data_IF_824870580744
#
_entry.id   IF_824870580744
#
_cell.length_a   1.000
_cell.length_b   1.000
_cell.length_c   1.000
_cell.angle_alpha   90.00
_cell.angle_beta   90.00
_cell.angle_gamma   90.00
#
_symmetry.space_group_name_H-M   'P 1'
#
loop_
_entity.id
_entity.type
_entity.pdbx_description
1 polymer ?
#
# COMPACT_ATOMS: atom_id res chain seq x y z
N UNK A 1 -11.16 -15.77 1.65
CA UNK A 1 -10.46 -15.46 2.51
C UNK A 1 -9.00 -14.41 1.84
N UNK A 2 -9.08 -13.57 1.65
CA UNK A 2 -7.43 -12.78 1.11
C UNK A 2 -6.74 -12.42 2.42
N UNK A 3 -5.52 -13.08 2.14
CA UNK A 3 -4.40 -12.98 3.27
C UNK A 3 -3.14 -12.64 2.19
N UNK A 4 -3.44 -11.27 2.47
CA UNK A 4 -2.12 -10.48 1.79
C UNK A 4 -1.08 -10.12 2.53
N UNK A 5 0.23 -9.89 1.83
CA UNK A 5 1.14 -9.11 2.31
C UNK A 5 2.08 -8.00 1.13
N UNK A 6 2.19 -6.76 1.74
CA UNK A 6 2.69 -5.68 1.10
C UNK A 6 4.53 -6.29 0.56
N UNK A 7 4.58 -5.97 -0.63
CA UNK A 7 6.28 -6.03 -0.55
C UNK A 7 6.87 -4.74 -1.40
N UNK A 8 7.63 -3.98 -1.19
CA UNK A 8 8.18 -3.17 -1.89
C UNK A 8 9.57 -3.46 -2.99
N UNK A 9 8.91 -3.65 -4.27
CA UNK A 9 9.93 -3.45 -5.47
C UNK A 9 10.56 -2.23 -5.17
N UNK A 10 9.96 -1.09 -5.32
CA UNK A 10 10.65 0.27 -4.98
C UNK A 10 10.26 1.24 -3.76
N UNK A 11 10.97 1.75 -3.14
CA UNK A 11 10.77 1.93 -2.43
C UNK A 11 10.80 4.00 -1.98
N UNK A 12 11.43 4.38 -2.57
CA UNK A 12 10.96 5.90 -2.78
C UNK A 12 9.80 6.46 -2.79
N UNK A 13 9.10 6.18 -1.86
CA UNK A 13 7.73 7.34 -1.76
C UNK A 13 7.99 8.63 -1.10
N UNK A 14 8.98 8.44 -0.66
CA UNK A 14 9.52 9.83 0.64
C UNK A 14 10.60 10.58 0.30
N UNK A 15 10.10 12.01 -0.05
CA UNK A 15 11.69 12.84 -0.69
C UNK A 15 11.50 13.21 1.08
N UNK A 16 12.60 12.79 1.45
CA UNK A 16 13.21 13.18 2.65
C UNK A 16 14.57 13.65 2.45
N UNK A 17 14.63 15.27 2.51
CA UNK A 17 15.51 16.31 1.87
C UNK A 17 16.49 16.34 3.17
N UNK A 18 17.60 17.07 2.98
CA UNK A 18 18.78 17.04 4.10
C UNK A 18 18.19 18.46 4.94
N UNK A 19 16.98 18.71 5.63
CA UNK A 19 16.94 18.94 6.98
C UNK A 19 18.08 19.10 7.92
N UNK A 20 18.78 20.45 8.02
CA UNK A 20 19.33 19.70 9.20
C UNK A 20 18.78 19.77 10.34
N UNK A 21 19.29 18.83 11.22
CA UNK A 21 18.07 18.44 12.18
C UNK A 21 17.86 19.44 13.16
N UNK A 22 16.24 19.61 13.11
CA UNK A 22 15.51 20.55 14.04
C UNK A 22 16.28 20.58 15.50
N UNK A 23 17.06 21.05 15.90
CA UNK A 23 17.53 21.27 17.54
C UNK A 23 16.61 20.31 18.40
N UNK A 24 17.64 19.20 18.91
CA UNK A 24 16.46 18.72 19.78
C UNK A 24 15.74 17.14 18.76
N UNK A 25 16.33 16.74 17.63
CA UNK A 25 15.57 15.12 16.94
C UNK A 25 15.83 14.66 17.65
N UNK A 26 15.38 13.87 18.13
CA UNK A 26 16.04 12.00 18.70
C UNK A 26 16.52 11.17 17.64
N UNK A 27 17.54 10.65 17.97
CA UNK A 27 17.98 9.40 17.40
C UNK A 27 17.32 8.37 16.52
N UNK A 28 16.24 8.23 17.15
CA UNK A 28 15.51 7.57 16.54
C UNK A 28 14.79 7.93 15.33
N UNK A 29 14.55 9.62 15.00
CA UNK A 29 13.71 10.43 13.90
C UNK A 29 14.57 10.18 13.07
N UNK A 30 15.86 10.58 12.98
CA UNK A 30 17.22 10.63 11.98
C UNK A 30 17.40 9.25 11.28
N UNK A 31 17.03 8.23 12.20
CA UNK A 31 17.47 7.03 11.62
C UNK A 31 16.54 6.19 10.51
N UNK A 32 14.85 6.82 10.68
CA UNK A 32 13.77 6.84 9.97
C UNK A 32 14.12 7.45 8.74
N UNK A 33 14.31 8.62 9.29
CA UNK A 33 14.46 9.45 7.89
C UNK A 33 15.31 9.10 6.85
N UNK A 34 16.30 8.66 7.16
CA UNK A 34 17.70 7.80 6.51
C UNK A 34 16.73 6.59 5.89
N UNK A 35 16.48 5.85 6.59
CA UNK A 35 15.58 4.58 5.95
C UNK A 35 14.58 4.73 4.24
N UNK A 36 13.77 6.52 4.98
CA UNK A 36 12.94 7.01 4.01
C UNK A 36 13.71 7.54 2.66
N UNK A 37 14.69 8.40 2.50
CA UNK A 37 15.20 8.84 1.53
C UNK A 37 15.33 8.07 0.18
N UNK A 38 14.65 8.82 -0.78
CA UNK A 38 14.83 8.53 -2.25
C UNK A 38 16.76 8.15 -2.20
N UNK A 39 16.63 7.29 -3.07
CA UNK A 39 17.99 6.27 -3.98
C UNK A 39 18.15 6.59 -5.06
N UNK A 40 19.12 6.99 -6.02
CA UNK A 40 19.44 6.62 -7.29
C UNK A 40 19.26 5.04 -7.70
N UNK A 41 19.17 4.12 -6.54
CA UNK A 41 19.20 2.59 -6.86
C UNK A 41 18.11 2.07 -6.15
N UNK A 42 18.09 1.05 -7.08
CA UNK A 42 16.90 -0.13 -6.59
C UNK A 42 17.49 -0.80 -5.12
N UNK A 43 16.27 -0.69 -3.87
CA UNK A 43 16.75 -0.86 -2.68
C UNK A 43 15.88 -2.06 -2.14
N UNK A 44 16.61 -3.38 -3.33
CA UNK A 44 15.32 -5.10 -3.65
C UNK A 44 16.44 -6.11 -3.55
N UNK A 45 16.47 -6.60 -2.57
CA UNK A 45 16.90 -8.01 -2.59
C UNK A 45 16.07 -9.36 -3.21
N UNK A 46 16.76 -9.58 -4.25
CA UNK A 46 15.49 -11.02 -5.35
C UNK A 46 16.20 -12.20 -4.20
N UNK A 47 16.97 -12.66 -3.67
CA UNK A 47 16.88 -13.65 -2.71
C UNK A 47 16.03 -13.66 -1.49
N UNK A 48 15.99 -12.33 -1.16
CA UNK A 48 15.44 -11.80 -0.06
C UNK A 48 13.78 -12.11 -0.84
N UNK A 49 13.63 -11.16 -1.97
CA UNK A 49 12.08 -11.84 -2.21
C UNK A 49 11.76 -13.31 -2.77
N UNK A 50 12.68 -14.17 -3.07
CA UNK A 50 12.27 -15.18 -3.08
C UNK A 50 12.15 -16.27 -1.39
N UNK A 51 12.80 -15.92 -0.27
CA UNK A 51 12.61 -16.68 0.50
C UNK A 51 11.33 -15.68 1.16
N UNK A 52 10.91 -14.69 1.10
CA UNK A 52 9.56 -14.32 1.81
C UNK A 52 8.36 -15.17 0.93
N UNK A 53 8.54 -15.36 -0.28
CA UNK A 53 7.39 -15.76 -1.08
C UNK A 53 7.18 -17.29 -0.85
N UNK A 54 8.54 -17.77 -0.79
CA UNK A 54 8.44 -19.29 0.09
C UNK A 54 7.57 -18.89 1.21
N UNK A 55 8.14 -18.39 2.35
CA UNK A 55 7.23 -18.23 3.53
C UNK A 55 6.09 -17.96 3.81
N UNK A 56 5.44 -17.13 2.88
CA UNK A 56 4.10 -16.64 2.54
C UNK A 56 3.57 -18.10 2.29
N UNK A 57 3.52 -18.91 1.10
CA UNK A 57 3.22 -20.29 0.82
C UNK A 57 3.34 -21.51 1.53
N UNK A 58 4.19 -20.77 2.34
CA UNK A 58 4.14 -21.80 3.85
C UNK A 58 3.13 -21.83 4.91
N UNK A 59 3.23 -20.30 5.12
CA UNK A 59 1.98 -19.60 5.88
C UNK A 59 0.88 -19.49 5.43
N UNK A 60 0.39 -20.08 4.47
CA UNK A 60 -1.20 -20.00 3.82
C UNK A 60 -1.56 -18.63 3.55
N UNK A 61 -0.73 -18.12 2.80
CA UNK A 61 -1.02 -16.44 2.57
C UNK A 61 -0.93 -16.81 0.89
N UNK A 62 -2.18 -15.93 0.64
CA UNK A 62 -2.50 -16.44 -1.42
C UNK A 62 -2.54 -15.25 -1.98
N UNK A 63 -2.30 -13.93 -1.06
CA UNK A 63 -1.48 -12.53 -2.08
C UNK A 63 -0.63 -12.01 -1.78
N UNK A 64 -0.08 -11.03 -2.75
CA UNK A 64 0.84 -10.04 -2.64
C UNK A 64 1.00 -8.86 -3.30
N UNK A 65 0.17 -7.80 -2.51
CA UNK A 65 0.71 -6.86 -3.05
C UNK A 65 2.34 -6.14 -3.80
N UNK A 66 1.98 -5.54 -4.49
CA UNK A 66 3.91 -5.12 -5.46
C UNK A 66 4.12 -4.08 -5.20
N UNK A 67 4.19 -3.26 -4.13
CA UNK A 67 4.33 -1.71 -4.18
C UNK A 67 5.87 -1.36 -5.66
N UNK A 68 5.02 -0.81 -6.20
CA UNK A 68 6.15 -1.04 -7.66
C UNK A 68 6.78 0.08 -8.22
N UNK A 69 6.79 1.19 -8.00
CA UNK A 69 6.93 2.81 -7.78
C UNK A 69 8.33 2.90 -9.10
N UNK A 70 9.77 3.30 -8.58
CA UNK A 70 10.83 3.40 -9.73
C UNK A 70 11.32 1.97 -9.42
N UNK A 71 10.80 0.96 -8.93
CA UNK A 71 11.45 -0.38 -9.17
C UNK A 71 11.27 -1.06 -10.57
N UNK A 72 10.27 -0.51 -11.41
CA UNK A 72 10.50 -0.85 -12.83
C UNK A 72 11.07 -0.04 -13.77
N UNK A 73 11.51 -0.35 -14.83
CA UNK A 73 11.70 0.11 -16.18
C UNK A 73 10.67 0.06 -17.29
N UNK A 74 9.38 0.95 -16.54
CA UNK A 74 8.36 1.76 -17.80
C UNK A 74 8.51 1.64 -19.00
N UNK A 75 8.03 1.02 -19.97
CA UNK A 75 8.10 1.01 -21.31
C UNK A 75 7.77 2.58 -21.99
N UNK A 76 6.85 3.19 -21.44
CA UNK A 76 6.29 4.06 -21.21
C UNK A 76 6.91 5.37 -20.54
N UNK A 77 7.75 5.46 -19.48
CA UNK A 77 8.07 6.08 -18.83
C UNK A 77 9.59 5.85 -18.17
N UNK A 78 10.49 5.14 -19.14
CA UNK A 78 11.91 4.83 -18.70
C UNK A 78 12.53 5.88 -17.84
N UNK A 79 12.32 7.20 -18.03
CA UNK A 79 12.98 7.94 -16.85
C UNK A 79 12.41 7.84 -15.11
N UNK A 80 11.27 7.24 -14.78
CA UNK A 80 11.16 7.59 -13.28
C UNK A 80 11.98 5.93 -12.71
N UNK A 81 12.63 5.45 -13.59
CA UNK A 81 13.24 3.78 -13.50
C UNK A 81 14.54 4.09 -12.60
N UNK A 82 15.25 3.83 -11.26
CA UNK A 82 16.37 3.88 -10.76
C UNK A 82 17.64 2.93 -11.62
N UNK A 83 18.44 2.96 -11.01
CA UNK A 83 19.79 2.07 -11.43
C UNK A 83 19.78 0.57 -10.68
N UNK A 84 19.64 -0.24 -11.13
CA UNK A 84 18.88 -1.70 -11.21
C UNK A 84 16.97 -2.13 -10.75
N UNK A 85 16.46 -1.17 -11.61
CA UNK A 85 15.09 -1.67 -11.65
C UNK A 85 14.72 -2.29 -12.58
N UNK A 86 13.64 -3.21 -12.57
CA UNK A 86 13.62 -4.87 -13.40
C UNK A 86 12.96 -3.87 -14.17
N UNK A 87 13.45 -4.44 -15.40
CA UNK A 87 12.81 -4.92 -16.95
C UNK A 87 11.57 -5.49 -16.91
N UNK A 88 10.85 -5.34 -17.98
CA UNK A 88 9.26 -5.91 -17.80
C UNK A 88 9.50 -7.55 -18.04
N UNK A 89 10.30 -7.70 -19.16
CA UNK A 89 10.42 -8.98 -19.19
C UNK A 89 10.71 -9.56 -17.98
N UNK A 90 11.46 -9.33 -16.66
CA UNK A 90 11.72 -9.84 -15.67
C UNK A 90 10.92 -9.64 -14.80
N UNK A 91 10.12 -8.55 -14.19
CA UNK A 91 8.47 -8.64 -14.34
C UNK A 91 8.03 -9.55 -14.39
N UNK A 92 7.39 -9.66 -15.83
CA UNK A 92 6.41 -10.69 -15.93
C UNK A 92 6.84 -12.24 -15.59
N UNK A 93 8.17 -12.83 -16.06
CA UNK A 93 8.78 -13.72 -15.33
C UNK A 93 8.59 -14.18 -14.04
N UNK A 94 8.72 -12.77 -13.06
CA UNK A 94 8.48 -13.28 -11.63
C UNK A 94 6.76 -13.18 -11.47
N UNK A 95 6.38 -12.44 -12.09
CA UNK A 95 4.65 -12.73 -11.85
C UNK A 95 3.89 -14.06 -11.83
N UNK A 96 4.65 -14.56 -13.42
CA UNK A 96 4.40 -16.29 -13.40
C UNK A 96 5.07 -16.95 -12.10
N UNK A 97 5.82 -16.54 -11.48
CA UNK A 97 6.56 -17.68 -10.57
C UNK A 97 5.30 -17.63 -9.37
N UNK A 98 5.09 -16.00 -8.96
CA UNK A 98 3.94 -15.62 -7.74
C UNK A 98 2.94 -16.53 -8.18
N UNK A 99 2.32 -16.67 -8.87
CA UNK A 99 0.71 -17.32 -9.70
C UNK A 99 1.45 -19.21 -9.92
N UNK A 100 2.65 -19.04 -9.83
CA UNK A 100 2.92 -20.86 -10.36
C UNK A 100 3.42 -21.28 -8.55
N UNK A 101 2.83 -20.40 -7.29
CA UNK A 101 3.25 -20.65 -6.40
C UNK A 101 1.50 -20.68 -5.29
N UNK A 102 0.43 -20.32 -6.36
CA UNK A 102 -0.76 -20.05 -5.41
C UNK A 102 -1.10 -19.36 -4.93
N UNK A 103 -0.24 -17.96 -4.74
CA UNK A 103 -0.06 -16.22 -5.06
C UNK A 103 -0.33 -15.39 -6.04
N UNK A 104 -1.71 -14.76 -5.72
CA UNK A 104 -2.08 -13.78 -6.61
C UNK A 104 -1.08 -12.23 -6.47
N UNK A 105 -0.58 -11.70 -7.73
CA UNK A 105 -0.20 -10.83 -7.32
C UNK A 105 -0.89 -9.71 -7.60
N UNK A 106 -0.47 -8.70 -6.88
CA UNK A 106 -1.53 -7.37 -7.04
C UNK A 106 -0.19 -6.26 -7.56
N UNK A 107 -0.65 -5.30 -8.37
CA UNK A 107 0.07 -3.98 -8.84
C UNK A 107 -0.72 -2.62 -7.42
N UNK A 108 0.68 -2.01 -7.35
CA UNK A 108 0.57 -0.76 -5.91
C UNK A 108 1.03 -0.04 -6.70
N UNK A 109 0.71 1.01 -6.87
CA UNK A 109 1.39 2.22 -7.51
C UNK A 109 0.33 3.01 -6.60
N UNK A 110 1.11 4.43 -5.79
CA UNK A 110 1.15 5.04 -4.51
C UNK A 110 1.49 6.35 -4.97
N UNK A 111 -0.05 7.34 -5.82
CA UNK A 111 -0.53 8.39 -6.24
C UNK A 111 -0.94 9.50 -5.73
N UNK A 112 -0.59 9.53 -3.45
CA UNK A 112 -0.68 10.30 -2.57
C UNK A 112 0.90 11.44 -2.86
N UNK A 113 0.22 12.65 -3.07
CA UNK A 113 1.80 13.62 -3.16
C UNK A 113 2.43 13.62 -1.59
N UNK A 114 2.17 12.93 -0.76
CA UNK A 114 3.02 12.28 0.70
C UNK A 114 3.90 11.26 -0.05
N UNK A 115 3.66 10.67 -0.82
CA UNK A 115 4.30 9.11 -1.02
C UNK A 115 4.72 9.13 -3.08
N UNK A 116 4.74 10.12 -3.33
CA UNK A 116 4.86 10.29 -4.89
C UNK A 116 5.89 10.55 -5.59
N UNK A 117 7.09 10.68 -4.93
CA UNK A 117 8.55 10.82 -5.17
C UNK A 117 9.00 10.19 -6.17
N UNK A 118 8.41 8.66 -5.95
CA UNK A 118 8.92 7.76 -6.96
C UNK A 118 8.26 8.42 -8.55
N UNK A 119 7.52 8.72 -8.93
CA UNK A 119 7.47 9.78 -9.95
C UNK A 119 8.57 10.36 -10.86
N UNK A 120 9.53 10.06 -10.00
CA UNK A 120 10.56 11.10 -10.30
C UNK A 120 10.33 12.72 -10.97
N UNK A 121 10.62 13.28 -11.95
CA UNK A 121 10.30 14.67 -12.46
C UNK A 121 8.65 14.79 -12.22
N UNK A 122 8.17 13.44 -12.49
CA UNK A 122 6.15 13.80 -12.35
C UNK A 122 5.97 13.70 -10.81
N UNK A 123 7.00 14.18 -9.63
CA UNK A 123 6.29 14.16 -8.24
C UNK A 123 5.34 15.16 -8.25
N UNK A 124 4.82 15.43 -7.44
CA UNK A 124 3.87 16.55 -7.13
C UNK A 124 3.63 17.34 -8.31
N UNK A 125 3.23 16.63 -9.83
CA UNK A 125 2.42 17.47 -10.34
C UNK A 125 1.20 17.11 -10.46
N UNK A 126 0.83 17.09 -9.30
CA UNK A 126 -0.87 16.44 -9.26
C UNK A 126 -1.53 17.48 -10.15
N UNK A 127 -2.66 17.05 -10.26
CA UNK A 127 -3.96 18.09 -11.03
C UNK A 127 -3.64 18.59 -12.51
N UNK A 128 -2.61 17.99 -12.99
CA UNK A 128 -2.02 18.97 -14.40
C UNK A 128 -2.15 18.00 -15.49
N UNK A 129 -2.45 18.38 -16.98
CA UNK A 129 -2.24 17.05 -17.90
C UNK A 129 -0.82 16.40 -17.95
N UNK A 130 -0.07 17.07 -17.41
CA UNK A 130 1.31 16.09 -17.79
C UNK A 130 1.19 14.83 -16.81
N UNK A 131 0.24 14.97 -15.53
CA UNK A 131 0.33 14.08 -14.35
C UNK A 131 -0.96 12.94 -14.85
N UNK A 132 -2.20 13.63 -15.44
CA UNK A 132 -2.94 13.05 -15.91
C UNK A 132 -2.28 11.98 -17.23
N UNK A 133 -1.78 12.57 -18.27
CA UNK A 133 -0.95 11.21 -18.73
C UNK A 133 -0.16 10.58 -18.46
N UNK A 134 0.97 10.92 -17.78
CA UNK A 134 1.80 9.92 -17.06
C UNK A 134 0.89 9.21 -16.02
N UNK A 135 0.12 9.02 -15.50
CA UNK A 135 -0.82 8.47 -14.51
C UNK A 135 -1.66 7.52 -15.53
N UNK A 136 -2.32 7.35 -16.57
CA UNK A 136 -3.10 6.98 -17.74
C UNK A 136 -1.99 6.08 -18.31
N UNK A 137 -0.72 6.45 -18.37
CA UNK A 137 0.05 5.13 -19.58
C UNK A 137 0.57 4.30 -18.17
N UNK A 138 1.10 4.40 -17.13
CA UNK A 138 1.51 3.92 -16.14
C UNK A 138 0.25 3.07 -15.71
N UNK A 139 -0.58 3.11 -15.32
CA UNK A 139 -1.78 1.92 -14.98
C UNK A 139 -2.34 1.28 -16.42
N UNK A 140 -2.52 1.73 -17.63
CA UNK A 140 -2.40 0.94 -18.68
C UNK A 140 -1.17 -0.31 -18.51
N UNK A 141 -0.07 0.02 -18.70
CA UNK A 141 1.37 -0.82 -18.58
C UNK A 141 1.57 -1.58 -17.66
N UNK A 142 0.74 -1.26 -16.52
CA UNK A 142 1.14 -1.96 -15.36
C UNK A 142 -0.46 -3.43 -15.16
N UNK A 143 -1.78 -2.48 -15.42
CA UNK A 143 -2.69 -3.05 -16.03
C UNK A 143 -2.46 -4.52 -17.27
N UNK A 144 -1.47 -4.25 -18.32
CA UNK A 144 -1.30 -4.82 -19.19
C UNK A 144 -0.26 -6.36 -18.37
N UNK A 145 0.50 -5.35 -17.86
CA UNK A 145 2.01 -6.41 -17.33
C UNK A 145 1.57 -6.90 -16.26
N UNK A 146 0.37 -6.72 -15.42
CA UNK A 146 -0.06 -8.11 -14.51
C UNK A 146 -1.27 -8.37 -14.68
N UNK A 147 -1.17 -8.96 -16.37
CA UNK A 147 -2.42 -9.85 -17.28
C UNK A 147 -4.16 -9.20 -16.40
N UNK A 148 -4.25 -7.90 -16.80
CA UNK A 148 -5.61 -7.54 -15.83
C UNK A 148 -6.15 -8.30 -14.51
N UNK A 149 -5.24 -7.47 -13.30
CA UNK A 149 -5.34 -8.00 -12.19
C UNK A 149 -6.60 -8.18 -11.45
N UNK A 150 -7.05 -8.64 -10.41
CA UNK A 150 -8.45 -8.22 -9.95
C UNK A 150 -8.76 -7.06 -9.01
N UNK A 151 -7.39 -6.64 -8.64
CA UNK A 151 -7.23 -4.98 -8.17
C UNK A 151 -6.30 -4.56 -8.81
N UNK A 152 -6.30 -3.20 -8.50
CA UNK A 152 -5.12 -2.24 -8.28
C UNK A 152 -5.36 -1.21 -7.21
N UNK A 153 -4.08 -1.35 -6.38
CA UNK A 153 -3.96 -0.03 -5.41
C UNK A 153 -3.43 0.88 -5.58
N UNK A 154 -4.12 2.06 -5.68
CA UNK A 154 -3.70 3.52 -5.85
C UNK A 154 -3.17 4.05 -4.45
N UNK A 155 -2.50 3.85 -3.35
CA UNK A 155 -2.65 4.38 -2.71
C UNK A 155 -3.72 5.36 -1.48
N UNK A 156 -3.04 7.27 -2.40
CA UNK A 156 -4.05 7.72 -1.82
C UNK A 156 -4.42 8.35 -0.47
N UNK A 157 -3.15 8.26 0.50
CA UNK A 157 -3.09 7.75 2.09
C UNK A 157 -2.18 9.59 2.35
N UNK A 158 -2.39 9.41 3.76
CA UNK A 158 -1.59 10.48 4.49
C UNK A 158 -1.13 12.12 3.52
N UNK A 159 -1.90 12.58 2.41
CA UNK A 159 -1.72 13.70 1.63
C UNK A 159 -2.54 15.04 2.81
N UNK A 160 -1.14 15.26 3.68
CA UNK A 160 -1.40 16.15 4.78
C UNK A 160 0.45 16.95 4.55
N UNK A 161 0.16 18.51 5.08
CA UNK A 161 0.89 19.31 4.92
C UNK A 161 2.01 18.77 6.40
N UNK A 162 1.34 18.39 7.12
CA UNK A 162 1.90 17.49 8.74
C UNK A 162 3.26 16.47 8.16
N UNK A 163 2.33 15.30 7.47
CA UNK A 163 2.85 14.24 6.99
C UNK A 163 4.01 14.88 5.74
N UNK A 164 4.16 15.63 5.17
CA UNK A 164 4.89 16.53 4.21
C UNK A 164 6.01 17.18 4.57
N UNK A 165 5.98 17.23 6.39
CA UNK A 165 7.23 18.40 6.76
C UNK A 165 8.44 18.39 6.83
N UNK A 166 8.72 17.40 6.22
CA UNK A 166 10.32 16.46 5.45
C UNK A 166 10.49 16.87 4.40
N UNK A 167 9.68 16.79 3.38
CA UNK A 167 9.91 17.18 1.93
C UNK A 167 10.16 18.52 1.64
N UNK A 168 10.93 18.71 0.31
CA UNK A 168 11.47 19.95 0.03
C UNK A 168 10.01 20.73 -0.30
N UNK A 169 8.84 20.22 -0.75
CA UNK A 169 7.87 20.99 -0.97
C UNK A 169 6.75 19.76 -0.33
N UNK A 170 5.74 20.97 0.35
CA UNK A 170 4.67 20.32 0.28
C UNK A 170 3.46 20.39 -0.66
N UNK A 171 2.64 19.28 -0.75
CA UNK A 171 1.60 19.77 -1.87
C UNK A 171 0.45 19.16 -1.40
N UNK A 172 -0.64 19.17 -1.43
CA UNK A 172 -2.21 18.76 -0.64
C UNK A 172 -3.28 19.23 -1.26
N UNK A 173 -3.40 18.14 -2.12
CA UNK A 173 -4.92 18.34 -3.22
C UNK A 173 -5.85 18.78 -2.07
N UNK A 174 -6.47 19.73 -1.93
CA UNK A 174 -8.20 20.13 -1.42
C UNK A 174 -9.30 20.00 -2.34
N UNK A 175 -9.93 19.73 -1.15
CA UNK A 175 -11.63 19.73 -1.48
C UNK A 175 -11.89 18.98 -3.23
N UNK A 176 -12.30 19.38 -3.95
CA UNK A 176 -13.11 19.30 -5.33
C UNK A 176 -11.90 18.64 -5.58
N UNK A 177 -10.73 18.83 -5.92
CA UNK A 177 -9.56 18.54 -6.50
C UNK A 177 -8.71 17.33 -6.70
N UNK A 178 -8.93 16.93 -5.01
CA UNK A 178 -8.59 15.68 -4.27
C UNK A 178 -9.86 14.75 -5.09
N UNK A 179 -10.80 14.88 -5.09
CA UNK A 179 -11.93 13.62 -5.79
C UNK A 179 -11.52 14.00 -7.25
N UNK A 180 -11.81 15.11 -7.65
CA UNK A 180 -11.36 15.15 -9.26
C UNK A 180 -10.18 14.06 -9.45
N UNK A 181 -8.86 14.05 -9.25
CA UNK A 181 -7.94 13.25 -9.61
C UNK A 181 -8.15 11.92 -8.59
N UNK A 182 -9.18 11.56 -7.92
CA UNK A 182 -9.18 10.65 -7.25
C UNK A 182 -10.26 9.37 -8.13
N UNK A 183 -11.37 10.55 -8.26
CA UNK A 183 -12.05 9.44 -10.13
C UNK A 183 -11.39 9.34 -11.66
N UNK A 184 -10.47 10.27 -11.75
CA UNK A 184 -10.02 10.33 -12.75
C UNK A 184 -9.00 8.62 -12.67
N UNK A 185 -8.31 8.64 -11.58
CA UNK A 185 -7.38 7.57 -11.26
C UNK A 185 -8.40 5.93 -11.24
N UNK A 186 -9.28 6.04 -10.67
CA UNK A 186 -10.65 5.24 -10.62
C UNK A 186 -10.75 4.82 -11.69
N UNK A 187 -11.59 5.48 -12.24
CA UNK A 187 -12.04 5.79 -13.98
C UNK A 187 -11.22 4.93 -15.14
N UNK A 188 -9.47 5.32 -14.61
CA UNK A 188 -8.18 4.92 -15.53
C UNK A 188 -8.22 2.80 -14.93
N UNK A 189 -8.15 2.73 -13.98
CA UNK A 189 -8.09 1.41 -13.48
C UNK A 189 -9.55 0.36 -13.81
N UNK A 190 -10.70 0.90 -13.80
CA UNK A 190 -11.80 0.60 -13.88
C UNK A 190 -11.53 0.31 -15.29
N UNK A 191 -11.21 1.06 -15.90
CA UNK A 191 -11.56 1.14 -17.57
C UNK A 191 -10.60 -0.38 -17.70
N UNK A 192 -9.84 -1.17 -17.88
CA UNK A 192 -9.10 -2.07 -17.80
C UNK A 192 -10.11 -3.37 -17.04
N UNK A 193 -11.32 -3.00 -16.43
CA UNK A 193 -12.22 -4.17 -15.90
C UNK A 193 -11.28 -4.64 -14.53
N UNK A 194 -11.03 -3.68 -14.30
CA UNK A 194 -9.92 -3.68 -12.63
C UNK A 194 -10.27 -3.41 -12.03
N UNK A 195 -10.67 -3.64 -10.75
CA UNK A 195 -11.15 -2.93 -9.14
C UNK A 195 -10.03 -2.04 -8.61
N UNK A 196 -10.42 -0.76 -8.39
CA UNK A 196 -10.13 0.06 -7.86
C UNK A 196 -9.86 -0.23 -5.67
N UNK A 197 -8.37 0.26 -5.40
CA UNK A 197 -8.28 -0.13 -4.19
C UNK A 197 -7.36 1.03 -3.34
N UNK A 198 -7.78 1.09 -1.92
CA UNK A 198 -7.20 2.23 -1.94
C UNK A 198 -6.66 2.33 -0.81
N UNK A 199 -6.33 2.86 0.71
CA UNK A 199 -6.15 3.31 2.03
C UNK A 199 -7.48 4.26 2.31
N UNK A 200 -8.04 3.78 3.70
CA UNK A 200 -9.11 4.65 3.94
C UNK A 200 -9.03 5.81 4.59
N UNK A 201 -7.53 6.52 4.80
CA UNK A 201 -7.84 7.70 5.95
C UNK A 201 -8.07 8.84 5.55
N UNK A 202 -8.59 9.22 4.48
CA UNK A 202 -9.60 10.51 4.21
C UNK A 202 -10.58 10.25 4.57
N UNK A 203 -11.36 9.25 5.43
CA UNK A 203 -12.37 8.97 6.09
C UNK A 203 -12.28 9.52 7.34
N UNK A 204 -11.23 9.36 7.89
CA UNK A 204 -10.54 9.89 9.46
C UNK A 204 -11.15 11.27 9.61
N UNK A 205 -10.90 12.16 8.69
CA UNK A 205 -10.80 13.57 8.64
C UNK A 205 -11.94 14.05 8.03
N UNK A 206 -12.96 13.26 6.85
CA UNK A 206 -13.81 13.54 6.11
C UNK A 206 -15.18 13.10 5.94
N UNK A 207 -15.87 12.40 7.27
CA UNK A 207 -16.36 11.25 7.19
C UNK A 207 -17.49 11.48 6.21
N UNK A 208 -17.79 12.81 6.21
CA UNK A 208 -19.37 13.01 5.53
C UNK A 208 -19.11 13.36 4.48
N UNK A 209 -17.83 13.95 3.20
CA UNK A 209 -17.71 13.55 2.46
C UNK A 209 -17.44 12.11 1.79
N UNK A 210 -16.76 11.58 2.43
CA UNK A 210 -16.59 10.47 2.18
C UNK A 210 -17.08 9.79 1.49
N UNK A 211 -18.41 9.23 2.59
CA UNK A 211 -19.48 8.62 2.28
C UNK A 211 -20.65 9.03 1.27
N UNK A 212 -20.21 10.32 1.08
CA UNK A 212 -20.82 11.13 -0.30
C UNK A 212 -20.69 10.90 -1.56
N UNK A 213 -19.23 10.55 -1.43
CA UNK A 213 -18.51 10.73 -2.91
C UNK A 213 -17.86 9.50 -3.06
N UNK A 214 -17.53 8.60 -1.86
CA UNK A 214 -16.94 7.30 -1.92
C UNK A 214 -17.41 6.35 -3.13
N UNK A 215 -16.76 5.52 -4.37
CA UNK A 215 -17.62 4.88 -4.68
C UNK A 215 -17.56 3.37 -4.26
N UNK A 216 -18.86 3.28 -4.38
CA UNK A 216 -18.70 1.39 -3.74
C UNK A 216 -17.75 0.46 -4.45
N UNK A 217 -17.58 0.78 -5.76
CA UNK A 217 -16.97 0.08 -6.05
C UNK A 217 -15.38 -0.55 -5.77
N UNK A 218 -15.15 0.44 -5.01
CA UNK A 218 -13.41 0.98 -4.58
C UNK A 218 -13.53 -0.10 -3.38
N UNK A 219 -12.66 -0.81 -3.13
CA UNK A 219 -11.98 -1.80 -1.76
C UNK A 219 -11.25 -0.51 -0.94
N UNK A 220 -11.92 -1.34 0.13
CA UNK A 220 -11.14 0.10 1.43
C UNK A 220 -10.04 -0.66 2.21
N UNK A 221 -8.87 -0.08 2.47
CA UNK A 221 -7.91 -0.53 3.35
C UNK A 221 -8.18 0.20 4.44
N UNK A 222 -8.68 0.34 5.65
CA UNK A 222 -8.83 1.00 6.48
C UNK A 222 -7.72 0.49 7.40
N UNK A 223 -6.57 1.68 8.09
CA UNK A 223 -5.41 1.00 8.73
C UNK A 223 -5.18 1.26 10.58
N UNK A 224 -4.62 0.97 11.25
CA UNK A 224 -4.85 1.04 12.62
C UNK A 224 -3.59 0.14 13.19
N UNK A 225 -2.40 0.96 13.67
CA UNK A 225 -1.04 0.76 14.26
C UNK A 225 -0.74 0.60 15.63
N UNK A 226 -2.15 1.03 16.44
CA UNK A 226 -2.13 1.56 17.55
C UNK A 226 -2.48 -0.05 18.25
N UNK A 227 -2.23 0.04 20.03
CA UNK A 227 -2.41 -1.37 20.81
C UNK A 227 -3.56 -1.52 20.88
N UNK A 228 -4.74 -0.75 21.28
CA UNK A 228 -5.98 -0.57 21.56
C UNK A 228 -7.04 -0.37 21.12
N UNK A 229 -7.99 -1.52 20.49
CA UNK A 229 -9.16 -1.84 19.61
C UNK A 229 -10.11 -1.51 20.09
N UNK A 230 -10.63 0.21 20.01
CA UNK A 230 -11.92 0.73 20.59
C UNK A 230 -12.43 1.58 20.22
N UNK A 231 -14.07 1.15 19.61
CA UNK A 231 -14.77 2.51 18.71
C UNK A 231 -14.22 3.54 18.70
N UNK A 232 -14.17 4.21 20.21
CA UNK A 232 -14.12 6.03 20.72
C UNK A 232 -12.72 6.06 19.96
N UNK A 233 -11.88 5.81 19.46
CA UNK A 233 -10.52 5.87 18.60
C UNK A 233 -11.73 5.91 17.07
N UNK A 234 -11.23 6.84 16.37
CA UNK A 234 -11.17 7.19 15.40
C UNK A 234 -10.94 6.77 13.87
N UNK A 235 -10.15 5.99 13.83
CA UNK A 235 -9.09 5.27 12.93
C UNK A 235 -9.47 3.94 13.38
N UNK A 236 -10.40 3.06 14.93
CA UNK A 236 -10.98 1.98 14.81
C UNK A 236 -12.41 2.30 14.12
N UNK A 237 -12.70 3.01 14.69
CA UNK A 237 -14.61 3.58 14.31
C UNK A 237 -14.38 3.28 12.96
N UNK A 238 -13.47 3.94 12.01
CA UNK A 238 -13.57 3.91 10.56
C UNK A 238 -13.98 1.92 10.04
N UNK A 239 -13.44 1.32 10.21
CA UNK A 239 -14.07 -0.32 10.15
C UNK A 239 -15.29 -0.27 10.24
N UNK A 240 -15.92 0.45 11.39
CA UNK A 240 -17.55 -0.09 11.77
C UNK A 240 -17.80 1.01 10.60
N UNK A 241 -17.65 2.15 10.66
CA UNK A 241 -18.36 2.91 9.46
C UNK A 241 -18.23 2.00 8.14
N UNK A 242 -17.67 2.42 7.38
CA UNK A 242 -17.00 1.13 5.92
C UNK A 242 -17.87 0.20 6.51
N UNK A 243 -18.22 -0.56 7.21
CA UNK A 243 -19.53 -1.50 7.58
C UNK A 243 -20.81 -1.13 7.04
N UNK A 244 -21.36 -0.09 8.22
CA UNK A 244 -22.46 0.56 7.80
C UNK A 244 -22.58 1.31 6.68
N UNK A 245 -21.68 1.75 5.83
CA UNK A 245 -21.85 2.07 4.73
C UNK A 245 -21.93 0.94 3.22
N UNK A 246 -21.94 -0.21 3.87
CA UNK A 246 -21.40 -1.41 2.77
C UNK A 246 -20.11 -1.29 1.81
N UNK A 247 -19.52 -0.69 2.41
CA UNK A 247 -17.98 -0.79 1.48
C UNK A 247 -16.96 -2.47 1.72
N UNK A 248 -16.91 -2.90 0.74
CA UNK A 248 -16.12 -3.80 0.81
C UNK A 248 -14.40 -3.41 1.21
N UNK A 249 -13.86 -4.48 2.34
CA UNK A 249 -13.15 -3.90 2.79
C UNK A 249 -11.77 -5.01 3.46
N UNK A 250 -10.61 -4.80 3.22
CA UNK A 250 -9.47 -5.57 3.57
C UNK A 250 -8.63 -4.65 4.57
N UNK A 251 -9.54 -4.77 5.72
CA UNK A 251 -8.60 -4.10 6.68
C UNK A 251 -6.51 -4.59 6.94
N UNK A 252 -6.47 -3.32 7.39
CA UNK A 252 -4.78 -3.93 7.11
C UNK A 252 -4.11 -3.43 8.66
N UNK A 253 -3.30 -3.87 8.92
CA UNK A 253 -2.41 -4.31 10.13
C UNK A 253 -1.12 -4.39 9.77
N UNK A 254 -0.30 -4.27 10.68
CA UNK A 254 1.32 -4.16 10.67
C UNK A 254 1.94 -4.69 11.93
N UNK A 255 3.52 -5.16 11.59
CA UNK A 255 4.09 -6.19 12.51
C UNK A 255 5.43 -5.06 13.37
N UNK A 256 5.35 -3.87 12.43
CA UNK A 256 6.40 -2.85 13.25
C UNK A 256 5.60 -2.23 14.85
N UNK A 257 4.63 -1.81 14.66
CA UNK A 257 3.94 -1.18 16.07
C UNK A 257 4.07 -2.32 16.82
N UNK A 258 4.09 -3.53 16.73
CA UNK A 258 3.92 -4.60 17.74
C UNK A 258 3.72 -5.74 17.42
N UNK A 259 3.67 -7.25 17.96
CA UNK A 259 3.45 -8.34 17.00
C UNK A 259 2.33 -8.80 16.87
N UNK A 260 1.46 -7.85 18.00
CA UNK A 260 0.02 -8.61 18.31
C UNK A 260 -1.08 -7.60 17.35
N UNK A 261 -0.33 -6.36 16.75
CA UNK A 261 -1.46 -5.84 16.03
C UNK A 261 -1.80 -6.21 15.16
N UNK A 262 -1.42 -6.92 14.19
CA UNK A 262 -1.97 -7.83 13.09
C UNK A 262 -3.18 -8.73 13.50
N UNK A 263 -3.28 -9.52 14.67
CA UNK A 263 -4.05 -10.07 15.19
C UNK A 263 -4.55 -9.63 15.89
N UNK A 264 -4.91 -8.63 16.40
CA UNK A 264 -5.80 -7.55 17.16
C UNK A 264 -6.65 -6.93 15.82
N UNK A 265 -6.24 -6.47 15.08
CA UNK A 265 -6.73 -6.45 13.46
C UNK A 265 -8.05 -7.51 13.20
N UNK A 266 -7.35 -8.56 12.82
CA UNK A 266 -7.95 -9.53 12.35
C UNK A 266 -9.69 -10.04 13.34
N UNK A 267 -8.49 -10.44 14.66
CA UNK A 267 -9.97 -10.82 15.44
C UNK A 267 -11.04 -9.42 15.86
N UNK A 268 -10.82 -8.08 16.03
CA UNK A 268 -11.74 -6.79 15.67
C UNK A 268 -12.24 -7.07 14.60
N UNK A 269 -12.06 -6.94 13.31
CA UNK A 269 -12.76 -6.99 12.36
C UNK A 269 -13.46 -8.23 12.08
N UNK A 270 -13.00 -9.20 12.18
CA UNK A 270 -14.06 -10.72 11.94
C UNK A 270 -15.02 -10.67 12.77
N UNK A 271 -15.41 -10.25 13.89
CA UNK A 271 -16.19 -9.69 15.05
C UNK A 271 -17.18 -8.95 14.77
N UNK A 272 -16.63 -7.63 13.41
CA UNK A 272 -17.33 -6.59 13.49
C UNK A 272 -17.62 -6.28 12.21
N UNK A 273 -17.25 -6.74 11.09
CA UNK A 273 -17.48 -6.57 9.89
C UNK A 273 -18.13 -7.82 9.29
N UNK A 274 -18.87 -7.90 8.34
CA UNK A 274 -20.23 -9.22 8.09
C UNK A 274 -18.66 -10.14 7.09
N UNK A 275 -19.26 -11.02 7.11
CA UNK A 275 -18.38 -11.81 5.92
C UNK A 275 -18.28 -11.43 4.51
N UNK A 276 -20.26 -10.98 4.13
CA UNK A 276 -20.32 -10.23 2.57
C UNK A 276 -19.12 -9.51 2.16
N UNK A 277 -18.54 -8.88 3.50
CA UNK A 277 -17.79 -7.52 3.38
C UNK A 277 -16.39 -7.25 3.69
N UNK A 278 -15.92 -8.21 4.40
CA UNK A 278 -14.13 -8.82 4.96
C UNK A 278 -13.81 -9.28 3.77
N UNK A 279 -13.38 -8.73 2.17
CA UNK A 279 -12.60 -9.83 1.63
C UNK A 279 -11.53 -10.45 1.81
N UNK A 280 -10.40 -9.81 3.22
CA UNK A 280 -9.40 -10.53 3.78
C UNK A 280 -8.62 -9.58 4.77
N UNK A 281 -6.94 -9.58 4.84
CA UNK A 281 -7.15 -9.03 5.61
C UNK A 281 -5.50 -8.37 5.04
N UNK A 282 -4.59 -7.47 4.88
CA UNK A 282 -3.29 -6.78 4.60
C UNK A 282 -2.21 -6.67 5.72
N UNK A 283 -1.25 -7.61 5.65
CA UNK A 283 -0.47 -7.33 6.19
C UNK A 283 0.66 -6.39 5.69
N UNK A 284 1.40 -4.90 6.65
CA UNK A 284 2.35 -4.44 6.06
C UNK A 284 3.69 -3.95 6.84
N UNK A 285 4.78 -3.96 6.13
CA UNK A 285 5.75 -3.56 7.11
C UNK A 285 6.47 -2.58 5.93
N UNK A 286 6.94 -1.19 6.45
CA UNK A 286 7.07 -0.18 5.41
C UNK A 286 8.71 -0.22 5.84
N UNK A 287 9.48 -1.04 5.42
CA UNK A 287 10.78 -0.98 5.12
C UNK A 287 11.26 -1.79 3.97
N UNK A 288 12.41 -1.31 3.37
CA UNK A 288 12.85 -1.93 1.90
C UNK A 288 13.12 -3.17 1.63
N UNK A 289 12.77 -3.87 0.65
CA UNK A 289 13.31 -5.54 0.51
C UNK A 289 14.39 -5.79 0.51
N UNK A 290 14.96 -5.57 1.72
CA UNK A 290 16.87 -5.50 1.56
C UNK A 290 17.46 -7.09 2.73
N UNK A 291 18.33 -7.12 2.78
CA UNK A 291 18.52 -7.95 3.55
C UNK A 291 18.77 -7.79 5.07
N UNK A 292 19.16 -6.53 5.32
CA UNK A 292 18.99 -5.63 6.61
C UNK A 292 17.82 -6.04 7.41
N UNK A 293 16.80 -6.11 6.66
CA UNK A 293 15.41 -6.30 7.47
C UNK A 293 14.81 -7.25 6.70
N UNK A 294 15.61 -8.48 6.93
CA UNK A 294 15.05 -9.63 6.41
C UNK A 294 14.18 -10.67 7.59
N UNK A 295 15.00 -10.66 8.94
CA UNK A 295 14.37 -11.05 10.18
C UNK A 295 13.15 -10.11 10.50
N UNK A 296 12.54 -8.61 9.90
CA UNK A 296 11.67 -8.17 10.05
C UNK A 296 10.29 -8.42 8.92
N UNK A 297 10.89 -8.90 7.64
CA UNK A 297 9.65 -9.38 6.61
C UNK A 297 9.18 -10.91 7.14
N UNK A 298 10.58 -12.22 7.55
CA UNK A 298 10.30 -13.24 7.87
C UNK A 298 8.81 -13.27 9.42
N UNK A 299 9.33 -11.99 10.06
CA UNK A 299 8.65 -11.64 11.69
C UNK A 299 7.33 -11.46 11.03
N UNK A 300 6.94 -10.34 10.15
CA UNK A 300 5.64 -10.33 9.75
C UNK A 300 4.39 -11.52 9.19
N UNK A 301 5.72 -12.42 8.37
CA UNK A 301 4.50 -13.94 7.53
C UNK A 301 4.13 -14.61 9.02
N UNK A 302 5.34 -14.60 9.92
CA UNK A 302 4.92 -15.66 10.99
C UNK A 302 3.57 -14.88 11.83
N UNK A 303 3.31 -14.09 11.51
CA UNK A 303 2.48 -12.79 12.21
C UNK A 303 1.03 -13.24 11.67
N UNK A 304 1.34 -13.25 10.01
CA UNK A 304 0.13 -13.37 9.49
C UNK A 304 -0.19 -15.02 9.73
N UNK A 305 0.14 -15.95 9.75
CA UNK A 305 0.11 -17.22 9.95
C UNK A 305 -0.76 -17.38 11.24
N UNK A 306 -0.35 -16.78 12.33
CA UNK A 306 -0.90 -16.80 13.37
C UNK A 306 -2.40 -16.23 13.67
N UNK A 307 -2.40 -14.66 12.81
CA UNK A 307 -3.61 -14.28 12.23
C UNK A 307 -4.28 -15.11 11.80
N UNK A 308 -4.00 -15.96 10.56
CA UNK A 308 -4.79 -17.22 9.98
C UNK A 308 -5.34 -18.19 11.13
N UNK A 309 -4.83 -19.01 12.12
CA UNK A 309 -5.22 -19.76 12.71
C UNK A 309 -5.68 -19.34 13.41
N UNK A 310 -5.91 -17.80 14.20
CA UNK A 310 -6.90 -16.87 14.92
C UNK A 310 -8.23 -17.50 14.04
N UNK A 311 -8.26 -16.91 13.22
CA UNK A 311 -9.34 -16.44 12.41
C UNK A 311 -10.22 -17.76 12.07
N UNK A 312 -9.07 -19.22 11.65
CA UNK A 312 -10.24 -20.36 11.16
C UNK A 312 -11.00 -21.04 12.88
N UNK A 313 -10.12 -20.50 13.52
CA UNK A 313 -11.17 -21.49 15.37
C UNK A 313 -11.87 -20.13 15.68
N UNK A 314 -12.09 -18.86 15.34
CA UNK A 314 -13.15 -18.25 15.57
C UNK A 314 -14.54 -18.38 14.46
N UNK A 315 -14.36 -19.01 13.39
CA UNK A 315 -15.37 -19.25 12.26
C UNK A 315 -15.53 -20.81 12.69
N UNK A 316 -15.37 -21.76 13.37
CA UNK A 316 -15.57 -22.99 13.39
C UNK A 316 -16.16 -23.04 14.63
N UNK A 317 -16.23 -22.34 15.74
CA UNK A 317 -16.91 -22.00 16.97
C UNK A 317 -18.28 -21.08 16.67
#
# INVERSE_FOLDING_TARGET
MIWANLIHLGFNMWEEHDAKPLYGMESRIKKILNIRRAQPYLRFDEELWNEILAHMKKAGMNMVVVDIGEGLQYESHPEIAVKGSWTTKKLKKELKKVRSMGIEPIPKLNFSTMHDTWLGPYSRCVSTDTYYNVCRDLIDEVCCLFEKPRFFHLGMDEETANHQCFSLYAVVRQHHLWWHDFYFLVDEVERHNVRAWVWSDYLWYHPDIFFKKMPKTVVQSNWYYGKIFNKNINYVKAYLDLENHGYDQIPTGNSRSGKENFIRTVSYCTSHISQKRLLGFLQTIWLPTTKPFRKKHLEAIKIVSKGIRYFHREINE
#
